data_IF_353306088633
#
_entry.id   IF_353306088633
#
_cell.length_a   1.000
_cell.length_b   1.000
_cell.length_c   1.000
_cell.angle_alpha   90.00
_cell.angle_beta   90.00
_cell.angle_gamma   90.00
#
_symmetry.space_group_name_H-M   'P 1'
#
loop_
_entity.id
_entity.type
_entity.pdbx_description
1 polymer ?
#
# COMPACT_ATOMS: atom_id res chain seq x y z
N UNK A 1 -1.15 5.11 -1.77
CA UNK A 1 0.07 5.89 -1.89
C UNK A 1 1.48 4.86 -1.61
N UNK A 2 2.42 5.26 -1.83
CA UNK A 2 3.78 4.80 -2.01
C UNK A 2 4.04 4.40 -0.78
N UNK A 3 5.22 3.09 -0.21
CA UNK A 3 5.32 3.10 1.24
C UNK A 3 6.32 4.59 1.51
N UNK A 4 7.16 5.47 0.50
CA UNK A 4 7.50 6.37 1.25
C UNK A 4 7.08 7.66 1.56
N UNK A 5 5.58 7.66 1.42
CA UNK A 5 4.52 8.62 1.37
C UNK A 5 3.55 8.84 2.10
N UNK A 6 3.75 6.98 2.60
CA UNK A 6 2.54 6.41 3.38
C UNK A 6 2.51 7.42 4.99
N UNK A 7 3.80 7.65 5.55
CA UNK A 7 4.10 8.25 6.84
C UNK A 7 3.32 9.91 6.85
N UNK A 8 3.23 10.34 5.89
CA UNK A 8 2.78 11.62 5.68
C UNK A 8 1.42 11.91 5.22
N UNK A 9 0.69 10.82 5.14
CA UNK A 9 -0.78 10.69 5.31
C UNK A 9 -1.41 9.68 6.55
N UNK A 10 -0.52 8.24 6.95
CA UNK A 10 -0.98 7.59 7.70
C UNK A 10 0.11 7.71 8.84
N UNK A 11 -0.04 7.88 10.03
CA UNK A 11 0.71 8.26 11.41
C UNK A 11 0.41 6.59 12.17
N UNK A 12 -0.55 6.52 12.15
CA UNK A 12 -1.18 5.65 13.12
C UNK A 12 -0.66 4.34 12.89
N UNK A 13 -0.38 3.84 11.97
CA UNK A 13 0.00 2.34 11.62
C UNK A 13 1.18 2.60 10.36
N UNK A 14 2.19 1.20 10.62
CA UNK A 14 2.99 1.18 9.61
C UNK A 14 2.74 0.53 7.96
N UNK A 15 3.34 1.13 7.41
CA UNK A 15 3.39 0.36 5.77
C UNK A 15 3.14 -1.18 5.85
N UNK A 16 4.36 -1.57 6.88
CA UNK A 16 4.57 -3.10 7.22
C UNK A 16 3.82 -3.78 7.61
N UNK A 17 2.76 -3.08 8.50
CA UNK A 17 1.58 -3.77 9.13
C UNK A 17 0.67 -4.07 8.22
N UNK A 18 0.63 -2.86 7.14
CA UNK A 18 -0.87 -2.92 5.95
C UNK A 18 0.20 -4.58 5.31
N UNK A 19 0.87 -4.82 4.82
CA UNK A 19 1.71 -5.71 3.99
C UNK A 19 1.34 -7.36 5.17
N UNK A 20 1.87 -6.98 6.11
CA UNK A 20 1.70 -8.19 6.89
C UNK A 20 -0.02 -8.72 7.31
N UNK A 21 -0.77 -7.93 6.94
CA UNK A 21 -2.17 -8.12 6.58
C UNK A 21 -2.29 -8.66 5.44
N UNK A 22 -2.03 -7.90 4.56
CA UNK A 22 -2.60 -8.73 3.27
C UNK A 22 -1.94 -10.19 3.24
N UNK A 23 -0.50 -10.36 3.92
CA UNK A 23 -0.32 -12.11 3.62
C UNK A 23 -1.19 -12.08 4.20
N UNK A 24 -1.75 -12.69 5.46
CA UNK A 24 -2.58 -13.15 6.20
C UNK A 24 -3.78 -13.71 5.61
N UNK A 25 -4.58 -12.37 4.92
CA UNK A 25 -5.78 -12.48 3.90
C UNK A 25 -5.17 -13.75 2.70
N UNK A 26 -4.66 -13.50 2.20
CA UNK A 26 -3.67 -14.06 1.20
C UNK A 26 -3.76 -16.21 1.46
N UNK A 27 -3.17 -16.30 3.11
CA UNK A 27 -2.72 -17.57 3.12
C UNK A 27 -4.17 -17.76 3.68
N UNK A 28 -4.97 -17.39 4.15
CA UNK A 28 -6.25 -17.12 4.70
C UNK A 28 -7.36 -17.75 3.35
N UNK A 29 -6.59 -18.10 2.32
CA UNK A 29 -7.67 -18.15 0.92
C UNK A 29 -8.62 -17.13 0.66
N UNK A 30 -8.48 -15.95 1.02
CA UNK A 30 -9.04 -14.95 0.73
C UNK A 30 -8.59 -14.50 -0.82
N UNK A 31 -10.17 -13.79 -1.40
CA UNK A 31 -9.49 -12.44 -2.51
C UNK A 31 -9.02 -11.34 -2.07
N UNK A 32 -8.09 -10.86 -2.32
CA UNK A 32 -7.30 -9.39 -1.87
C UNK A 32 -8.01 -8.29 -2.80
N UNK A 33 -8.22 -7.60 -2.35
CA UNK A 33 -8.70 -5.94 -3.35
C UNK A 33 -7.91 -4.77 -2.48
N UNK A 34 -6.96 -4.50 -2.94
CA UNK A 34 -5.76 -3.34 -2.41
C UNK A 34 -5.33 -2.74 -3.51
N UNK A 35 -5.45 -1.21 -3.47
CA UNK A 35 -5.03 -0.14 -4.05
C UNK A 35 -4.55 0.92 -2.97
N UNK A 36 -4.66 2.19 -4.18
CA UNK A 36 -3.99 3.67 -3.16
C UNK A 36 -5.42 4.30 -3.64
N UNK A 37 -5.62 6.09 -3.04
CA UNK A 37 -5.89 7.16 -3.02
C UNK A 37 -4.88 7.71 -4.53
N UNK A 38 -5.35 8.43 -5.37
CA UNK A 38 -4.61 9.43 -5.78
C UNK A 38 -4.86 11.18 -5.76
N UNK A 39 -4.10 11.74 -5.49
CA UNK A 39 -3.77 13.16 -5.68
C UNK A 39 -4.00 13.87 -4.31
N UNK A 40 -3.38 12.79 -3.17
CA UNK A 40 -3.18 13.20 -1.77
C UNK A 40 -1.81 14.20 -1.76
N UNK A 41 -1.04 14.91 -2.90
CA UNK A 41 -0.35 15.46 -2.71
C UNK A 41 1.43 14.34 -3.16
N UNK A 42 0.96 13.34 -3.76
CA UNK A 42 2.21 12.39 -4.12
C UNK A 42 2.62 12.79 -5.24
N UNK A 43 4.05 12.53 -4.99
CA UNK A 43 4.86 12.55 -6.62
C UNK A 43 4.53 11.56 -7.69
N UNK A 44 5.10 11.71 -9.04
CA UNK A 44 4.48 11.10 -9.55
C UNK A 44 5.29 10.07 -9.40
N UNK A 45 6.87 9.70 -9.14
CA UNK A 45 7.30 8.72 -8.37
C UNK A 45 6.90 7.36 -7.47
N UNK A 46 6.06 8.40 -6.53
CA UNK A 46 5.00 7.65 -5.23
C UNK A 46 4.06 7.00 -6.33
N UNK A 47 3.27 7.34 -7.02
CA UNK A 47 1.85 6.88 -7.74
C UNK A 47 2.79 5.24 -8.48
N UNK A 48 4.15 5.56 -8.71
CA UNK A 48 4.59 4.45 -9.43
C UNK A 48 4.79 3.43 -8.72
N UNK A 49 5.67 3.84 -8.04
CA UNK A 49 5.96 3.31 -6.65
C UNK A 49 4.90 2.63 -5.88
N UNK A 50 3.90 3.09 -5.73
CA UNK A 50 2.13 1.89 -5.33
C UNK A 50 1.70 1.17 -6.32
N UNK A 51 2.12 1.22 -7.89
CA UNK A 51 1.67 0.41 -8.64
C UNK A 51 2.39 -0.82 -8.60
N UNK A 52 3.71 -0.73 -9.06
CA UNK A 52 5.10 -1.55 -8.56
C UNK A 52 4.69 -2.63 -7.43
N UNK A 53 4.31 -1.68 -6.19
CA UNK A 53 4.33 -2.86 -5.13
C UNK A 53 2.79 -3.26 -5.32
N UNK A 54 1.86 -2.95 -5.65
CA UNK A 54 0.28 -3.76 -6.06
C UNK A 54 0.62 -5.00 -6.90
N UNK A 55 1.51 -4.77 -7.99
CA UNK A 55 2.00 -5.63 -8.76
C UNK A 55 2.73 -6.79 -8.43
N UNK A 56 3.24 -6.61 -7.25
CA UNK A 56 4.74 -7.38 -6.88
C UNK A 56 3.67 -8.20 -5.35
N UNK A 57 2.76 -7.56 -5.20
CA UNK A 57 1.83 -8.21 -4.02
C UNK A 57 1.78 -10.12 -4.12
#
# INVERSE_FOLDING_TARGET
TSPEFYGNIITTRTYADRLETLSHVRDAGMKICSGGILGMGESLQDRAGMLIQLANL
#
